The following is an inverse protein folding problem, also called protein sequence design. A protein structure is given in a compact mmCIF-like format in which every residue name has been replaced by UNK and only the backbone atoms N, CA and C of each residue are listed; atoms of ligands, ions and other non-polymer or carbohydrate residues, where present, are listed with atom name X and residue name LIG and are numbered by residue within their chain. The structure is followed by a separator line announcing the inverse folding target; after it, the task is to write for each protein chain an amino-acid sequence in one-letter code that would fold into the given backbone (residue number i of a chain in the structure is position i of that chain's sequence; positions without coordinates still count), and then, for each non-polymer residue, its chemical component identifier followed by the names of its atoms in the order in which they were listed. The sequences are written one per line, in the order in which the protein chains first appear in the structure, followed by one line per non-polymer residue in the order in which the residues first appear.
data_IF_653305765118
#
_entry.id   IF_653305765118
#
_cell.length_a   1.000
_cell.length_b   1.000
_cell.length_c   1.000
_cell.angle_alpha   90.00
_cell.angle_beta   90.00
_cell.angle_gamma   90.00
#
_symmetry.space_group_name_H-M   'P 1'
#
loop_
_entity.id
_entity.type
_entity.pdbx_description
1 polymer ?
#
# COMPACT_ATOMS: atom_id res chain seq x y z
N UNK A 1 -11.72 -0.52 -6.35
CA UNK A 1 -13.24 -0.20 -7.22
C UNK A 1 -12.75 1.45 -7.55
N UNK A 2 -12.25 2.54 -6.63
CA UNK A 2 -11.74 4.09 -7.14
C UNK A 2 -10.59 3.84 -8.20
N UNK A 3 -9.73 3.24 -7.58
CA UNK A 3 -8.23 3.05 -8.30
C UNK A 3 -8.88 2.50 -9.68
N UNK A 4 -9.52 2.02 -9.99
CA UNK A 4 -10.02 1.39 -11.46
C UNK A 4 -10.77 2.03 -11.79
N UNK A 5 -11.62 2.97 -11.63
CA UNK A 5 -12.49 3.53 -12.04
C UNK A 5 -11.29 5.12 -12.59
N UNK A 6 -10.07 5.42 -11.69
CA UNK A 6 -9.51 6.43 -12.30
C UNK A 6 -8.51 5.80 -13.61
N UNK A 7 -8.33 4.49 -13.46
CA UNK A 7 -7.59 4.07 -14.88
C UNK A 7 -8.49 4.14 -16.13
N UNK A 8 -9.77 3.54 -15.58
CA UNK A 8 -10.86 3.75 -16.89
C UNK A 8 -11.07 5.19 -17.22
N UNK A 9 -11.02 6.23 -16.60
CA UNK A 9 -11.24 7.55 -16.77
C UNK A 9 -9.84 8.63 -17.47
N UNK A 10 -8.77 8.25 -17.17
CA UNK A 10 -7.47 8.59 -18.01
C UNK A 10 -7.34 7.68 -19.26
N UNK A 11 -7.79 6.57 -19.16
CA UNK A 11 -7.80 5.94 -20.92
C UNK A 11 -8.66 6.38 -21.31
N UNK A 12 -9.70 6.92 -20.67
CA UNK A 12 -11.01 7.07 -21.66
C UNK A 12 -10.73 9.01 -22.10
N UNK A 13 -9.79 9.51 -21.64
CA UNK A 13 -9.91 11.23 -21.30
C UNK A 13 -10.56 11.72 -20.92
N UNK A 14 -11.78 11.25 -19.86
CA UNK A 14 -12.41 11.84 -19.19
C UNK A 14 -11.68 12.93 -17.78
N UNK A 15 -10.49 13.81 -18.27
CA UNK A 15 -10.79 14.64 -17.29
C UNK A 15 -11.15 15.14 -16.16
N UNK A 16 -12.71 15.90 -16.40
CA UNK A 16 -13.64 15.74 -15.36
C UNK A 16 -14.02 14.95 -14.29
N UNK A 17 -14.07 13.51 -15.07
CA UNK A 17 -14.30 12.49 -13.78
C UNK A 17 -12.98 11.58 -13.25
N UNK A 18 -11.68 11.64 -13.72
CA UNK A 18 -10.65 11.42 -13.34
C UNK A 18 -10.30 12.20 -12.13
N UNK A 19 -10.24 13.80 -12.46
CA UNK A 19 -10.34 14.68 -10.85
C UNK A 19 -11.03 15.02 -9.79
N UNK A 20 -12.47 14.69 -10.39
CA UNK A 20 -13.42 13.68 -9.20
C UNK A 20 -12.96 13.02 -8.38
N UNK A 21 -12.94 11.82 -9.14
CA UNK A 21 -11.89 10.39 -8.14
C UNK A 21 -11.19 10.71 -7.74
N UNK A 22 -9.87 11.16 -8.12
CA UNK A 22 -9.00 11.83 -7.51
C UNK A 22 -9.07 12.52 -6.41
N UNK A 23 -9.98 13.56 -6.30
CA UNK A 23 -10.02 14.42 -5.17
C UNK A 23 -10.75 13.92 -4.43
N UNK A 24 -12.11 12.82 -4.68
CA UNK A 24 -12.16 11.83 -3.11
C UNK A 24 -12.01 11.28 -2.76
N UNK A 25 -10.58 10.29 -3.86
CA UNK A 25 -9.65 9.65 -2.84
C UNK A 25 -8.77 9.89 -1.63
N UNK A 26 -8.27 11.24 -2.72
CA UNK A 26 -7.64 11.92 -1.68
C UNK A 26 -8.44 12.29 -0.33
N UNK A 27 -9.43 12.59 -0.48
CA UNK A 27 -10.59 13.57 0.61
C UNK A 27 -11.09 11.72 1.71
N UNK A 28 -10.84 10.36 1.01
CA UNK A 28 -10.67 9.85 1.92
C UNK A 28 -9.60 9.44 2.51
N UNK A 29 -9.04 9.26 1.83
CA UNK A 29 -7.11 9.00 2.46
C UNK A 29 -6.97 10.06 3.37
N UNK A 30 -7.48 11.80 3.54
CA UNK A 30 -6.91 12.68 4.34
C UNK A 30 -8.27 12.42 5.70
N UNK A 31 -9.30 11.53 5.90
CA UNK A 31 -9.75 10.99 6.62
C UNK A 31 -9.21 9.82 7.55
N UNK A 32 -8.62 8.83 6.61
CA UNK A 32 -8.07 8.03 7.28
C UNK A 32 -6.62 8.11 7.97
N UNK A 33 -6.59 7.65 9.03
CA UNK A 33 -5.49 8.32 10.07
C UNK A 33 -4.42 8.10 9.36
N UNK A 34 -3.33 9.46 8.98
CA UNK A 34 -2.10 9.07 8.10
C UNK A 34 -1.77 7.61 8.13
N UNK A 35 -2.31 7.24 7.13
CA UNK A 35 -1.90 5.93 6.83
C UNK A 35 -0.03 6.00 6.41
N UNK A 36 1.01 5.04 6.55
CA UNK A 36 1.72 4.95 6.59
C UNK A 36 1.88 4.86 4.54
N UNK A 37 3.06 6.04 4.27
CA UNK A 37 3.69 5.79 2.62
C UNK A 37 3.80 4.69 2.24
N UNK A 38 4.24 4.88 0.80
CA UNK A 38 4.63 3.64 0.30
C UNK A 38 6.25 3.03 0.51
N UNK A 39 6.83 4.23 0.71
CA UNK A 39 8.14 4.52 1.19
C UNK A 39 8.77 3.71 2.55
N UNK A 40 7.81 4.55 3.15
CA UNK A 40 7.66 4.17 5.08
C UNK A 40 7.14 2.84 5.60
N UNK A 41 6.51 2.44 4.43
CA UNK A 41 6.07 0.74 4.36
C UNK A 41 7.24 -0.37 4.00
N UNK A 42 7.87 0.52 2.66
CA UNK A 42 9.13 -0.41 2.18
C UNK A 42 10.43 -0.02 3.15
N UNK A 43 10.92 0.65 3.41
CA UNK A 43 11.57 0.76 5.19
C UNK A 43 11.57 -0.15 5.87
N UNK A 44 10.34 -0.18 6.27
CA UNK A 44 9.62 -1.04 7.57
C UNK A 44 9.97 -2.28 7.07
N UNK A 45 9.24 -2.56 5.74
CA UNK A 45 9.74 -4.09 5.22
C UNK A 45 11.02 -5.06 5.14
N UNK A 46 11.78 -3.83 4.89
CA UNK A 46 13.12 -4.22 4.55
C UNK A 46 14.32 -4.30 6.31
N UNK A 47 13.34 -3.49 6.85
CA UNK A 47 14.02 -3.29 7.99
C UNK A 47 13.79 -4.86 8.67
N UNK A 48 12.40 -5.38 8.88
CA UNK A 48 11.73 -6.71 9.27
C UNK A 48 12.89 -7.91 8.70
N UNK A 49 12.87 -8.05 7.05
CA UNK A 49 13.59 -8.65 6.40
C UNK A 49 14.99 -8.93 7.07
N UNK A 50 16.04 -7.84 6.99
CA UNK A 50 17.02 -7.90 7.19
C UNK A 50 17.11 -8.36 8.77
N UNK A 51 16.26 -7.93 9.91
CA UNK A 51 16.62 -8.38 11.33
C UNK A 51 15.66 -10.23 11.44
N UNK A 52 15.53 -10.68 10.60
CA UNK A 52 14.85 -12.03 10.34
C UNK A 52 14.95 -12.95 9.00
N UNK A 53 16.35 -13.02 8.66
CA UNK A 53 16.78 -13.50 7.56
C UNK A 53 16.44 -15.43 7.42
N UNK A 54 16.13 -15.50 8.64
CA UNK A 54 15.90 -17.27 8.49
C UNK A 54 14.72 -17.57 8.30
N UNK A 55 13.54 -16.39 8.49
CA UNK A 55 12.38 -16.90 8.34
C UNK A 55 11.85 -16.87 6.92
N UNK A 56 10.90 -18.04 6.69
CA UNK A 56 10.03 -18.06 5.43
C UNK A 56 9.13 -16.97 5.01
N UNK A 57 8.98 -16.85 4.33
CA UNK A 57 7.99 -15.93 3.36
C UNK A 57 6.53 -16.04 4.57
N UNK A 58 6.01 -16.96 4.62
CA UNK A 58 5.07 -16.84 5.49
C UNK A 58 4.83 -16.21 6.93
N UNK A 59 5.81 -17.05 7.60
CA UNK A 59 5.98 -16.18 8.67
C UNK A 59 6.82 -14.43 8.81
N UNK A 60 7.19 -14.04 7.90
CA UNK A 60 7.57 -12.93 7.66
C UNK A 60 7.07 -11.84 6.88
N UNK A 61 5.59 -12.23 6.27
CA UNK A 61 4.12 -11.74 6.38
C UNK A 61 3.30 -11.38 7.16
N UNK A 62 3.62 -12.71 8.01
CA UNK A 62 2.79 -12.62 9.24
C UNK A 62 3.36 -11.52 10.17
N UNK A 63 4.52 -11.34 10.39
CA UNK A 63 5.24 -10.33 11.03
C UNK A 63 5.30 -8.84 10.87
N UNK A 64 5.23 -8.67 9.76
CA UNK A 64 5.08 -7.71 8.58
C UNK A 64 3.26 -6.91 8.70
N UNK A 65 2.65 -7.61 8.66
CA UNK A 65 1.50 -7.74 8.51
C UNK A 65 0.64 -7.05 10.39
N UNK A 66 0.98 -7.85 10.84
CA UNK A 66 0.99 -7.30 12.74
C UNK A 66 1.62 -6.17 12.89
N UNK A 67 3.04 -5.79 12.24
CA UNK A 67 3.59 -4.92 12.74
C UNK A 67 3.02 -3.16 12.47
N UNK A 68 2.19 -3.68 10.99
CA UNK A 68 1.48 -2.03 10.24
C UNK A 68 0.50 -2.92 9.78
N UNK A 69 -0.09 -2.83 11.26
CA UNK A 69 -1.62 -3.19 11.23
C UNK A 69 -2.27 -2.06 11.50
N UNK A 70 -3.33 -1.26 11.03
CA UNK A 70 -4.26 -0.08 11.29
C UNK A 70 -3.03 1.72 10.96
N UNK A 71 -1.33 0.68 11.03
CA UNK A 71 -0.65 1.84 10.42
C UNK A 71 -0.69 2.22 9.11
N UNK A 72 -1.03 0.96 8.22
CA UNK A 72 -1.17 1.08 6.83
C UNK A 72 -2.51 0.61 5.42
N UNK A 73 -2.25 0.42 4.73
CA UNK A 73 -3.29 0.29 4.17
C UNK A 73 -2.37 -1.70 3.72
N UNK A 74 -3.60 -2.46 4.55
CA UNK A 74 -2.74 -3.87 4.47
C UNK A 74 -2.73 -4.56 3.18
N UNK A 75 -3.18 -3.93 1.60
CA UNK A 75 -2.62 -4.25 0.47
C UNK A 75 -2.03 -3.78 -0.27
N UNK A 76 -1.47 -2.65 -0.03
CA UNK A 76 -0.80 -1.67 0.10
C UNK A 76 0.57 -2.94 0.77
N UNK A 77 0.59 -3.19 2.04
CA UNK A 77 1.97 -3.64 2.53
C UNK A 77 2.19 -4.80 2.14
N UNK A 78 1.18 -5.55 1.92
CA UNK A 78 1.33 -7.41 0.87
C UNK A 78 1.76 -7.16 -0.08
N UNK A 79 1.40 -5.65 -1.22
CA UNK A 79 2.42 -5.44 -2.24
C UNK A 79 3.53 -5.28 -2.04
N UNK A 80 3.84 -4.43 -0.97
CA UNK A 80 5.11 -3.61 -0.94
C UNK A 80 6.11 -5.22 -0.42
N UNK A 81 5.56 -6.09 0.77
CA UNK A 81 6.35 -6.86 1.16
C UNK A 81 6.77 -8.29 0.17
N UNK A 82 5.42 -8.45 -0.37
CA UNK A 82 5.39 -9.42 -1.98
C UNK A 82 6.71 -9.09 -2.64
N UNK A 83 7.07 -7.86 -2.95
CA UNK A 83 8.03 -7.21 -3.58
C UNK A 83 9.39 -7.24 -2.94
N UNK A 84 9.64 -7.05 -1.88
CA UNK A 84 10.71 -6.92 -1.11
C UNK A 84 11.24 -8.46 -0.88
N UNK A 85 10.35 -9.59 -0.35
CA UNK A 85 10.93 -10.35 0.39
C UNK A 85 11.13 -11.79 -0.90
N UNK A 86 10.38 -11.71 -2.45
CA UNK A 86 10.60 -12.37 -3.57
C UNK A 86 12.03 -12.13 -4.52
N UNK A 87 12.80 -10.81 -3.84
CA UNK A 87 13.79 -10.14 -4.25
C UNK A 87 15.13 -10.77 -3.98
#
# INVERSE_FOLDING_TARGET
KRQDSIVAYRDAGRDDLLKAEEHELELINGYLPALMSEDEIKVTVQKIVSENPSLDFGPLMGKVMGQLKGKADGTLVKKVAQGEIKK
#
